data_IF_277942648350
#
_entry.id   IF_277942648350
#
_cell.length_a   1.000
_cell.length_b   1.000
_cell.length_c   1.000
_cell.angle_alpha   90.00
_cell.angle_beta   90.00
_cell.angle_gamma   90.00
#
_symmetry.space_group_name_H-M   'P 1'
#
loop_
_entity.id
_entity.type
_entity.pdbx_description
1 polymer ?
#
# COMPACT_ATOMS: atom_id res chain seq x y z
N UNK A 1 -13.32 -5.34 -17.73
CA UNK A 1 -14.34 -6.57 -16.56
C UNK A 1 -15.67 -5.54 -15.75
N UNK A 2 -16.70 -6.11 -15.99
CA UNK A 2 -17.26 -5.39 -15.23
C UNK A 2 -17.80 -5.87 -13.76
N UNK A 3 -17.48 -7.12 -13.41
CA UNK A 3 -17.46 -7.53 -12.26
C UNK A 3 -16.22 -7.03 -11.68
N UNK A 4 -14.71 -7.32 -11.95
CA UNK A 4 -14.31 -6.50 -11.17
C UNK A 4 -14.07 -4.71 -10.71
N UNK A 5 -14.76 -4.17 -11.68
CA UNK A 5 -15.59 -2.53 -11.78
C UNK A 5 -16.42 -2.49 -10.37
N UNK A 6 -17.39 -3.43 -10.60
CA UNK A 6 -18.31 -3.52 -9.46
C UNK A 6 -17.87 -3.22 -8.04
N UNK A 7 -16.79 -4.44 -7.95
CA UNK A 7 -16.07 -4.68 -6.94
C UNK A 7 -15.03 -3.57 -6.24
N UNK A 8 -15.13 -2.76 -7.12
CA UNK A 8 -13.55 -1.68 -7.45
C UNK A 8 -14.16 -0.21 -6.51
N UNK A 9 -15.58 -0.33 -6.75
CA UNK A 9 -16.30 0.95 -7.09
C UNK A 9 -17.67 0.91 -5.79
N UNK A 10 -17.28 1.67 -4.82
CA UNK A 10 -18.54 1.90 -3.63
C UNK A 10 -19.38 3.05 -5.10
N UNK A 11 -20.65 1.99 -5.58
CA UNK A 11 -21.65 2.80 -6.07
C UNK A 11 -22.60 3.20 -5.11
N UNK A 12 -23.18 4.10 -5.37
CA UNK A 12 -24.23 5.12 -4.65
C UNK A 12 -25.67 3.92 -4.76
N UNK A 13 -26.20 3.83 -3.96
CA UNK A 13 -27.66 2.95 -4.10
C UNK A 13 -28.49 3.39 -5.33
N UNK A 14 -27.94 5.02 -5.48
CA UNK A 14 -28.65 5.27 -6.36
C UNK A 14 -28.32 5.28 -8.07
N UNK A 15 -27.21 4.86 -8.28
CA UNK A 15 -26.81 4.51 -9.24
C UNK A 15 -27.23 3.24 -10.00
N UNK A 16 -27.82 2.20 -9.11
CA UNK A 16 -28.27 1.11 -9.65
C UNK A 16 -27.25 -0.14 -9.38
N UNK A 17 -26.11 0.26 -8.58
CA UNK A 17 -24.97 -1.09 -7.75
C UNK A 17 -24.10 -1.79 -9.29
N UNK A 18 -24.34 -1.22 -10.63
CA UNK A 18 -23.98 -1.83 -11.56
C UNK A 18 -23.46 -1.17 -12.72
N UNK A 19 -22.29 -1.09 -13.41
CA UNK A 19 -22.33 0.18 -14.44
C UNK A 19 -23.14 -0.08 -15.32
N UNK A 20 -24.19 -0.55 -15.89
CA UNK A 20 -25.01 -1.26 -17.12
C UNK A 20 -26.36 0.48 -16.24
N UNK A 21 -26.87 0.11 -15.26
CA UNK A 21 -27.71 1.07 -14.70
C UNK A 21 -26.81 2.50 -14.54
N UNK A 22 -25.73 2.54 -14.41
CA UNK A 22 -24.85 4.10 -14.86
C UNK A 22 -25.05 4.31 -15.87
N UNK A 23 -24.86 3.64 -16.96
CA UNK A 23 -24.92 4.14 -18.42
C UNK A 23 -26.09 3.83 -18.75
N UNK A 24 -26.93 3.57 -18.00
CA UNK A 24 -28.37 4.05 -19.02
C UNK A 24 -29.12 5.32 -17.84
N UNK A 25 -28.83 5.60 -16.88
CA UNK A 25 -28.52 6.74 -16.11
C UNK A 25 -27.59 7.80 -16.68
N UNK A 26 -26.76 8.08 -17.43
CA UNK A 26 -26.30 8.82 -18.36
C UNK A 26 -26.68 9.04 -19.74
N UNK A 27 -27.90 7.68 -20.26
CA UNK A 27 -28.34 7.83 -21.30
C UNK A 27 -29.46 8.87 -21.43
N UNK A 28 -30.21 8.92 -20.51
CA UNK A 28 -31.62 9.32 -20.30
C UNK A 28 -31.82 11.07 -20.05
N UNK A 29 -31.04 11.72 -21.01
CA UNK A 29 -30.83 13.35 -21.08
C UNK A 29 -31.78 13.43 -21.74
N UNK A 30 -32.61 14.78 -21.38
CA UNK A 30 -33.82 15.98 -21.39
C UNK A 30 -33.58 16.70 -22.59
N UNK A 31 -31.89 16.47 -23.62
CA UNK A 31 -31.68 17.65 -24.33
C UNK A 31 -31.10 19.00 -24.32
N UNK A 32 -31.34 19.16 -22.76
CA UNK A 32 -31.37 20.64 -22.36
C UNK A 32 -29.69 20.54 -21.86
N UNK A 33 -29.48 19.43 -20.94
CA UNK A 33 -28.54 19.80 -20.24
C UNK A 33 -28.08 18.33 -19.87
N UNK A 34 -26.58 17.86 -20.15
CA UNK A 34 -25.42 16.40 -20.36
C UNK A 34 -25.96 15.63 -18.67
N UNK A 35 -26.76 14.67 -18.68
CA UNK A 35 -26.56 14.07 -17.53
C UNK A 35 -25.01 13.54 -17.29
N UNK A 36 -24.63 13.96 -16.04
CA UNK A 36 -23.24 13.75 -15.26
C UNK A 36 -23.04 13.01 -13.96
N UNK A 37 -22.17 11.98 -13.79
CA UNK A 37 -22.13 11.68 -12.65
C UNK A 37 -21.02 12.08 -12.20
N UNK A 38 -21.18 12.57 -10.81
CA UNK A 38 -20.05 13.29 -9.68
C UNK A 38 -18.95 12.08 -9.39
N UNK A 39 -17.62 12.16 -9.35
CA UNK A 39 -17.05 11.37 -8.84
C UNK A 39 -16.15 12.43 -7.99
N UNK A 40 -16.15 11.47 -6.38
CA UNK A 40 -15.13 12.78 -5.20
C UNK A 40 -15.64 14.36 -5.60
N UNK A 41 -16.42 14.47 -5.25
CA UNK A 41 -17.25 16.06 -4.68
C UNK A 41 -16.61 16.30 -3.70
N UNK A 42 -16.01 17.53 -4.17
CA UNK A 42 -15.19 18.23 -3.39
C UNK A 42 -15.50 19.59 -3.44
N UNK A 43 -15.78 19.54 -2.13
CA UNK A 43 -16.45 21.12 -1.81
C UNK A 43 -18.32 21.25 -2.44
N UNK A 44 -18.28 22.93 -3.02
CA UNK A 44 -19.44 23.42 -3.70
C UNK A 44 -19.51 23.14 -4.89
N UNK A 45 -19.32 22.06 -5.08
CA UNK A 45 -19.67 21.29 -6.62
C UNK A 45 -21.06 21.66 -6.56
N UNK A 46 -22.31 22.47 -7.61
CA UNK A 46 -23.54 22.67 -7.76
C UNK A 46 -24.19 21.30 -8.68
N UNK A 47 -25.76 20.88 -8.24
CA UNK A 47 -26.27 19.74 -8.71
C UNK A 47 -25.97 19.94 -10.00
N UNK A 48 -26.43 21.21 -10.62
CA UNK A 48 -26.32 21.96 -12.07
C UNK A 48 -25.76 23.07 -12.12
N UNK A 49 -25.86 23.20 -13.56
CA UNK A 49 -25.25 24.44 -13.90
C UNK A 49 -23.96 24.42 -15.72
N UNK A 50 -22.90 24.63 -15.93
CA UNK A 50 -22.13 25.17 -17.22
C UNK A 50 -21.30 24.55 -16.57
N UNK A 51 -19.90 24.41 -17.35
CA UNK A 51 -18.56 24.01 -17.42
C UNK A 51 -17.87 24.18 -18.25
N UNK A 52 -17.19 24.97 -18.59
CA UNK A 52 -16.45 25.24 -19.52
C UNK A 52 -15.00 24.51 -19.59
N UNK A 53 -14.99 24.00 -20.58
CA UNK A 53 -13.95 23.39 -21.28
C UNK A 53 -13.12 24.18 -22.03
N UNK A 54 -11.63 23.77 -22.61
CA UNK A 54 -11.33 24.84 -23.97
C UNK A 54 -11.95 24.99 -24.93
N UNK A 55 -12.76 24.29 -25.13
CA UNK A 55 -13.52 24.68 -26.37
C UNK A 55 -14.70 24.21 -25.99
N UNK A 56 -15.26 24.03 -24.95
CA UNK A 56 -17.17 23.62 -25.04
C UNK A 56 -17.55 24.30 -23.55
N UNK A 57 -18.24 25.35 -23.55
CA UNK A 57 -19.38 25.47 -22.77
C UNK A 57 -20.90 24.16 -22.71
N UNK A 58 -20.11 22.96 -21.36
CA UNK A 58 -21.26 22.19 -21.50
C UNK A 58 -22.01 22.33 -20.11
N UNK A 59 -23.34 22.61 -20.55
CA UNK A 59 -24.84 22.62 -19.48
C UNK A 59 -25.00 21.28 -18.90
N UNK A 60 -24.61 20.97 -17.44
CA UNK A 60 -24.33 19.96 -17.00
C UNK A 60 -25.50 19.77 -15.88
N UNK A 61 -26.56 18.67 -15.64
CA UNK A 61 -26.95 18.15 -14.68
C UNK A 61 -26.60 16.92 -13.40
N UNK A 62 -26.07 16.49 -12.77
CA UNK A 62 -26.00 15.74 -11.61
C UNK A 62 -26.81 15.10 -11.29
N UNK A 63 -26.72 13.17 -11.94
CA UNK A 63 -27.37 12.36 -11.90
C UNK A 63 -27.84 11.24 -10.68
N UNK A 64 -26.18 11.46 -10.30
CA UNK A 64 -25.42 10.69 -9.27
C UNK A 64 -23.96 11.30 -8.87
N UNK A 65 -23.93 10.55 -7.63
CA UNK A 65 -22.50 10.99 -6.96
C UNK A 65 -21.83 9.38 -6.73
N UNK A 66 -20.23 9.29 -7.37
CA UNK A 66 -19.52 8.32 -6.35
C UNK A 66 -18.22 8.61 -5.75
N UNK A 67 -17.52 7.86 -4.89
CA UNK A 67 -17.16 8.37 -4.25
C UNK A 67 -15.37 8.29 -5.03
N UNK A 68 -15.28 7.41 -5.85
CA UNK A 68 -14.08 7.27 -6.89
C UNK A 68 -14.81 6.60 -8.06
N UNK A 69 -13.65 6.69 -8.92
CA UNK A 69 -13.42 5.83 -10.12
C UNK A 69 -12.39 5.34 -10.51
N UNK A 70 -12.25 4.27 -11.02
CA UNK A 70 -10.93 3.61 -11.08
C UNK A 70 -10.44 4.02 -11.83
N UNK A 71 -8.85 4.44 -11.90
CA UNK A 71 -7.81 5.29 -12.56
C UNK A 71 -7.90 6.36 -12.27
N UNK A 72 -8.61 7.39 -11.42
CA UNK A 72 -8.70 8.61 -11.17
C UNK A 72 -6.89 8.83 -10.05
N UNK A 73 -6.23 8.90 -10.80
CA UNK A 73 -5.09 9.53 -10.12
C UNK A 73 -4.80 10.87 -9.29
N UNK A 74 -5.92 11.38 -8.70
CA UNK A 74 -5.89 12.49 -7.67
C UNK A 74 -7.32 12.62 -7.12
N UNK A 75 -7.59 13.13 -5.96
CA UNK A 75 -8.87 13.49 -5.59
C UNK A 75 -9.59 14.73 -5.88
N UNK A 76 -9.28 14.65 -7.65
CA UNK A 76 -10.52 15.97 -7.67
C UNK A 76 -11.27 15.43 -8.19
N UNK A 77 -12.43 16.44 -8.29
CA UNK A 77 -13.80 16.03 -8.39
C UNK A 77 -13.49 16.12 -10.39
N UNK A 78 -14.29 14.69 -10.52
CA UNK A 78 -14.16 14.22 -11.96
C UNK A 78 -15.71 14.10 -12.33
N UNK A 79 -16.57 14.64 -13.54
CA UNK A 79 -16.86 14.82 -14.30
C UNK A 79 -17.28 13.48 -15.19
N UNK A 80 -18.28 12.38 -14.98
CA UNK A 80 -18.22 11.36 -15.53
C UNK A 80 -19.43 11.59 -16.75
N UNK A 81 -19.59 11.97 -18.03
CA UNK A 81 -20.32 11.63 -19.20
C UNK A 81 -20.54 10.92 -20.55
N UNK A 82 -21.27 10.29 -20.90
CA UNK A 82 -21.44 9.72 -22.08
C UNK A 82 -21.25 10.62 -23.24
N UNK A 83 -20.71 9.81 -24.12
CA UNK A 83 -19.98 10.40 -25.06
C UNK A 83 -21.35 10.91 -26.13
N UNK A 84 -21.81 9.88 -26.46
CA UNK A 84 -23.04 10.29 -27.33
C UNK A 84 -23.99 11.18 -26.81
N UNK A 85 -24.18 11.96 -25.42
CA UNK A 85 -25.26 12.37 -25.01
C UNK A 85 -24.16 13.61 -25.35
N UNK A 86 -22.96 13.64 -25.19
CA UNK A 86 -22.14 15.10 -25.30
C UNK A 86 -22.46 15.52 -26.40
N UNK A 87 -22.14 14.92 -27.35
CA UNK A 87 -22.15 15.31 -28.55
C UNK A 87 -23.23 15.12 -29.49
N UNK A 88 -24.57 14.83 -29.05
CA UNK A 88 -25.69 14.80 -29.54
C UNK A 88 -26.33 16.24 -28.79
N UNK A 89 -25.87 16.86 -28.02
CA UNK A 89 -26.51 17.94 -26.80
C UNK A 89 -25.26 19.03 -27.48
N UNK A 90 -23.71 18.64 -28.16
CA UNK A 90 -23.59 19.75 -28.41
C UNK A 90 -23.83 20.21 -29.65
N UNK A 91 -24.30 19.28 -30.94
CA UNK A 91 -25.43 19.48 -31.90
C UNK A 91 -26.41 20.14 -32.01
N UNK A 92 -27.23 19.76 -31.14
CA UNK A 92 -27.94 20.34 -30.67
C UNK A 92 -28.69 22.10 -29.78
N UNK A 93 -27.21 22.35 -29.41
CA UNK A 93 -27.17 23.35 -28.92
C UNK A 93 -25.50 24.67 -29.74
N UNK A 94 -25.43 23.95 -30.74
CA UNK A 94 -24.42 24.58 -31.56
C UNK A 94 -24.26 26.33 -31.78
N UNK A 95 -25.63 26.36 -31.45
CA UNK A 95 -25.31 28.63 -31.66
C UNK A 95 -25.21 28.54 -30.06
N UNK A 96 -25.74 28.27 -28.85
CA UNK A 96 -25.21 28.60 -27.59
C UNK A 96 -23.85 28.70 -27.23
N UNK A 97 -23.22 27.23 -27.43
CA UNK A 97 -21.71 27.12 -27.62
C UNK A 97 -20.34 27.47 -27.56
N UNK A 98 -21.09 28.94 -28.72
CA UNK A 98 -19.91 29.66 -28.88
C UNK A 98 -19.23 29.26 -30.57
N UNK A 99 -19.93 28.58 -31.28
CA UNK A 99 -19.43 27.56 -32.41
C UNK A 99 -19.57 28.38 -33.42
N UNK A 100 -20.48 29.39 -33.49
CA UNK A 100 -20.75 30.47 -34.47
C UNK A 100 -19.53 31.21 -35.42
N UNK A 101 -18.16 31.09 -34.60
CA UNK A 101 -17.58 32.22 -35.19
C UNK A 101 -16.11 31.20 -35.89
N UNK A 102 -16.30 29.80 -35.72
CA UNK A 102 -15.84 28.70 -36.55
C UNK A 102 -16.78 28.30 -37.70
N UNK A 103 -16.35 29.22 -38.59
CA UNK A 103 -16.75 29.13 -40.26
C UNK A 103 -17.25 27.81 -40.63
N UNK A 104 -17.95 27.11 -40.36
CA UNK A 104 -17.48 25.83 -41.37
C UNK A 104 -18.14 26.64 -42.80
N UNK A 105 -16.83 26.66 -43.10
CA UNK A 105 -17.01 26.77 -44.50
C UNK A 105 -17.37 25.48 -45.10
N UNK A 106 -18.62 25.22 -45.79
CA UNK A 106 -19.46 24.38 -46.13
C UNK A 106 -18.49 23.57 -47.24
N UNK A 107 -17.13 23.44 -46.91
CA UNK A 107 -16.53 21.93 -47.22
C UNK A 107 -17.19 20.92 -47.26
N UNK A 108 -17.12 19.77 -47.74
CA UNK A 108 -17.64 17.95 -47.16
C UNK A 108 -16.78 17.71 -46.19
N UNK A 109 -16.31 18.17 -45.64
CA UNK A 109 -14.78 17.59 -44.65
C UNK A 109 -15.75 17.13 -43.13
N UNK A 110 -16.26 15.95 -43.03
CA UNK A 110 -16.96 15.91 -41.53
C UNK A 110 -16.09 16.27 -40.70
N UNK A 111 -16.14 17.46 -39.63
CA UNK A 111 -15.67 17.96 -38.23
C UNK A 111 -15.07 16.71 -37.15
N UNK A 112 -13.64 16.74 -37.75
CA UNK A 112 -12.86 15.65 -37.11
C UNK A 112 -13.10 15.59 -35.88
N UNK A 113 -13.89 14.47 -35.52
CA UNK A 113 -14.29 14.04 -33.92
C UNK A 113 -13.38 14.16 -33.01
N UNK A 114 -12.24 14.06 -33.78
CA UNK A 114 -10.56 14.30 -32.55
C UNK A 114 -10.30 15.15 -32.14
N UNK A 115 -10.47 16.25 -32.21
CA UNK A 115 -10.52 17.46 -31.97
C UNK A 115 -11.29 17.91 -30.59
N UNK A 116 -12.67 17.29 -30.87
CA UNK A 116 -13.56 17.06 -29.64
C UNK A 116 -12.93 16.38 -27.89
N UNK A 117 -11.96 15.46 -28.73
CA UNK A 117 -11.66 14.26 -28.30
C UNK A 117 -10.17 15.05 -27.09
N UNK A 118 -9.97 15.97 -27.34
CA UNK A 118 -8.23 16.38 -26.53
C UNK A 118 -8.98 16.91 -25.46
N UNK A 119 -9.95 17.98 -25.25
CA UNK A 119 -10.23 18.72 -23.95
C UNK A 119 -11.24 17.51 -23.14
N UNK A 120 -11.65 16.36 -23.32
CA UNK A 120 -11.97 15.23 -22.47
C UNK A 120 -11.49 14.04 -22.60
N UNK A 121 -11.19 14.08 -21.10
CA UNK A 121 -9.98 12.00 -21.28
C UNK A 121 -10.90 11.21 -21.43
N UNK A 122 -11.08 10.45 -22.53
CA UNK A 122 -11.91 9.42 -22.77
C UNK A 122 -11.65 8.64 -22.49
N UNK A 123 -12.57 7.37 -21.08
CA UNK A 123 -12.31 6.54 -20.84
C UNK A 123 -12.93 5.33 -21.34
N UNK A 124 -11.76 3.97 -22.65
CA UNK A 124 -12.54 3.00 -22.60
C UNK A 124 -12.65 2.41 -21.81
N UNK A 125 -13.89 2.13 -21.07
CA UNK A 125 -14.63 0.81 -20.28
C UNK A 125 -14.91 -0.57 -21.25
N UNK A 126 -14.45 -1.46 -21.23
CA UNK A 126 -14.38 -2.52 -22.06
C UNK A 126 -15.00 -3.63 -21.39
N UNK A 127 -15.47 -5.14 -20.91
CA UNK A 127 -15.90 -6.18 -20.58
C UNK A 127 -14.34 -6.87 -21.00
N UNK A 128 -13.62 -6.38 -22.43
CA UNK A 128 -12.65 -7.57 -22.63
C UNK A 128 -11.52 -7.95 -21.24
N UNK A 129 -11.10 -9.16 -21.65
CA UNK A 129 -9.60 -8.81 -21.03
C UNK A 129 -8.72 -7.59 -20.97
N UNK A 130 -7.27 -7.59 -20.68
CA UNK A 130 -6.82 -6.55 -21.43
C UNK A 130 -6.17 -6.02 -22.36
N UNK A 131 -5.40 -8.06 -22.78
CA UNK A 131 -4.98 -8.08 -23.71
C UNK A 131 -5.93 -7.77 -25.26
N UNK A 132 -6.95 -8.58 -24.67
CA UNK A 132 -8.17 -8.29 -25.87
C UNK A 132 -8.41 -6.82 -26.36
N UNK A 133 -8.37 -5.75 -25.49
CA UNK A 133 -8.36 -4.39 -25.86
C UNK A 133 -6.94 -3.98 -25.99
N UNK A 134 -6.03 -4.39 -25.89
CA UNK A 134 -4.72 -4.30 -26.59
C UNK A 134 -4.73 -4.30 -27.78
N UNK A 135 -5.23 -5.89 -28.42
CA UNK A 135 -5.35 -5.91 -29.78
C UNK A 135 -6.60 -5.31 -30.71
N UNK A 136 -7.51 -5.26 -29.98
CA UNK A 136 -8.81 -4.44 -30.76
C UNK A 136 -7.92 -2.93 -30.71
N UNK A 137 -6.93 -2.38 -29.71
CA UNK A 137 -6.50 -0.81 -30.11
C UNK A 137 -5.51 -1.40 -31.24
N UNK A 138 -4.69 -1.97 -31.00
CA UNK A 138 -3.44 -2.23 -32.29
C UNK A 138 -4.42 -2.05 -33.55
N UNK A 139 -5.57 -3.48 -33.92
CA UNK A 139 -6.17 -3.46 -34.94
C UNK A 139 -6.33 -2.17 -35.40
N UNK A 140 -6.89 -1.20 -34.72
CA UNK A 140 -7.47 0.48 -35.28
C UNK A 140 -6.24 1.09 -35.38
N UNK A 141 -4.38 0.57 -35.14
CA UNK A 141 -3.51 1.90 -35.68
C UNK A 141 -3.31 2.25 -33.99
N UNK A 142 -3.81 2.16 -32.67
CA UNK A 142 -3.69 2.83 -32.08
C UNK A 142 -2.57 1.78 -31.24
N UNK A 143 -1.55 2.27 -30.30
CA UNK A 143 -0.74 1.96 -29.45
C UNK A 143 -0.74 1.75 -27.86
N UNK A 144 -1.71 1.25 -27.36
CA UNK A 144 -1.98 1.20 -26.09
C UNK A 144 -0.82 1.20 -25.18
N UNK A 145 -0.62 2.39 -24.25
CA UNK A 145 -0.29 1.98 -22.93
C UNK A 145 -0.62 1.53 -21.62
N UNK A 146 -0.52 -0.20 -21.95
CA UNK A 146 -0.89 -0.49 -20.73
C UNK A 146 0.02 -0.35 -19.24
N UNK A 147 -0.85 0.75 -18.51
CA UNK A 147 -0.32 1.55 -17.35
C UNK A 147 -0.94 -0.58 -16.16
N UNK A 148 0.55 -1.32 -16.09
CA UNK A 148 0.24 -2.38 -15.14
C UNK A 148 0.16 -1.67 -13.95
N UNK A 149 -0.94 -2.03 -13.50
CA UNK A 149 -1.54 -1.77 -11.51
C UNK A 149 -0.12 -2.82 -10.89
N UNK A 150 -0.13 -2.61 -9.66
CA UNK A 150 0.87 -2.71 -8.69
C UNK A 150 0.74 -4.49 -8.84
N UNK A 151 -0.71 -4.74 -8.76
CA UNK A 151 -0.98 -5.77 -8.28
C UNK A 151 -0.57 -6.59 -9.70
N UNK A 152 -1.08 -6.52 -11.07
CA UNK A 152 -0.46 -7.18 -11.88
C UNK A 152 0.71 -6.88 -12.10
N UNK A 153 1.56 -6.19 -12.04
CA UNK A 153 3.21 -6.24 -11.83
C UNK A 153 3.52 -6.96 -10.46
N UNK A 154 3.20 -7.59 -9.99
CA UNK A 154 3.42 -8.64 -9.12
C UNK A 154 2.82 -9.94 -9.07
N UNK A 155 2.43 -9.98 -10.56
CA UNK A 155 1.67 -11.44 -10.85
C UNK A 155 2.85 -11.68 -11.80
N UNK A 156 3.52 -11.02 -12.47
CA UNK A 156 4.77 -11.15 -13.19
C UNK A 156 5.85 -11.81 -13.01
N UNK A 157 5.89 -12.95 -13.91
CA UNK A 157 6.85 -14.37 -13.62
C UNK A 157 8.67 -13.85 -13.47
N UNK A 158 8.53 -12.39 -13.44
CA UNK A 158 10.09 -11.51 -13.26
C UNK A 158 10.07 -11.51 -11.96
N UNK A 159 8.82 -10.97 -11.40
CA UNK A 159 8.62 -10.69 -9.41
C UNK A 159 8.57 -12.05 -8.47
N UNK A 160 8.30 -13.28 -9.28
CA UNK A 160 8.50 -14.35 -8.14
C UNK A 160 9.61 -14.80 -7.34
N UNK A 161 10.55 -14.62 -8.25
CA UNK A 161 12.23 -14.79 -7.95
C UNK A 161 12.73 -14.08 -6.83
N UNK A 162 12.61 -12.82 -7.20
CA UNK A 162 13.27 -12.17 -5.78
C UNK A 162 12.25 -11.92 -4.57
N UNK A 163 10.88 -12.47 -4.72
CA UNK A 163 9.98 -12.28 -3.43
C UNK A 163 10.37 -13.81 -2.96
N UNK A 164 10.25 -14.49 -3.73
CA UNK A 164 11.29 -16.32 -2.87
C UNK A 164 12.21 -16.22 -2.20
N UNK A 165 13.49 -15.28 -2.75
CA UNK A 165 14.54 -14.65 -2.16
C UNK A 165 14.19 -13.93 -0.94
N UNK A 166 13.29 -13.58 -0.18
CA UNK A 166 12.70 -12.25 0.70
C UNK A 166 12.46 -13.13 1.58
N UNK A 167 11.80 -14.04 1.10
CA UNK A 167 10.61 -15.29 2.01
C UNK A 167 11.27 -16.40 2.51
N UNK A 168 12.83 -16.59 1.51
CA UNK A 168 13.59 -17.39 2.55
C UNK A 168 14.61 -17.05 3.57
N UNK A 169 14.63 -15.57 3.12
CA UNK A 169 15.75 -14.66 4.21
C UNK A 169 15.02 -14.12 5.80
N UNK A 170 14.19 -13.90 5.32
CA UNK A 170 12.37 -13.87 6.41
C UNK A 170 13.05 -15.10 7.12
N UNK A 171 12.82 -16.45 6.82
CA UNK A 171 12.73 -17.34 6.83
C UNK A 171 13.87 -18.01 8.11
N UNK A 172 15.23 -17.36 7.61
CA UNK A 172 16.32 -17.34 8.14
C UNK A 172 16.35 -16.37 9.30
N UNK A 173 15.92 -15.44 9.50
CA UNK A 173 16.16 -14.21 10.09
C UNK A 173 15.06 -15.12 11.38
N UNK A 174 13.64 -16.03 11.11
CA UNK A 174 13.44 -16.24 12.09
C UNK A 174 14.13 -17.50 12.89
N UNK A 175 14.29 -18.18 12.33
CA UNK A 175 15.28 -19.23 12.79
C UNK A 175 16.51 -18.46 13.43
N UNK A 176 17.23 -17.90 13.31
CA UNK A 176 18.36 -17.02 13.86
C UNK A 176 18.39 -16.93 15.27
N UNK A 177 16.62 -16.26 15.35
CA UNK A 177 15.94 -16.15 17.37
C UNK A 177 16.42 -17.26 18.04
N UNK A 178 15.83 -18.16 17.96
CA UNK A 178 16.63 -19.66 18.92
C UNK A 178 17.54 -20.04 19.01
N UNK A 179 18.53 -19.31 17.84
CA UNK A 179 19.98 -19.91 17.68
C UNK A 179 20.31 -18.56 18.47
N UNK A 180 20.24 -17.45 19.00
CA UNK A 180 20.55 -16.22 19.45
C UNK A 180 20.39 -16.69 20.99
N UNK A 181 19.08 -17.30 21.10
CA UNK A 181 18.35 -17.77 22.57
C UNK A 181 19.85 -18.93 23.54
N UNK A 182 20.06 -19.87 22.62
CA UNK A 182 20.44 -21.04 22.82
C UNK A 182 22.08 -20.71 22.94
N UNK A 183 23.05 -19.89 22.01
CA UNK A 183 23.83 -19.21 22.62
C UNK A 183 23.97 -18.17 23.63
N UNK A 184 23.08 -17.62 24.00
CA UNK A 184 22.73 -16.49 25.20
C UNK A 184 22.76 -17.83 26.25
N UNK A 185 22.14 -18.79 26.36
CA UNK A 185 22.18 -20.14 27.26
C UNK A 185 23.32 -20.37 27.81
N UNK A 186 24.13 -20.66 26.84
CA UNK A 186 25.87 -20.65 26.68
C UNK A 186 26.53 -19.88 27.20
N UNK A 187 26.42 -18.24 27.43
CA UNK A 187 27.09 -17.59 27.97
C UNK A 187 26.52 -17.36 29.31
N UNK A 188 25.59 -17.30 30.12
CA UNK A 188 24.64 -17.60 31.07
C UNK A 188 25.20 -17.98 32.13
N UNK A 189 25.19 -20.08 30.97
CA UNK A 189 26.26 -20.93 31.89
C UNK A 189 27.34 -21.06 32.78
N UNK A 190 28.30 -20.13 31.74
CA UNK A 190 29.58 -19.96 32.35
C UNK A 190 29.89 -18.81 32.96
N UNK A 191 28.89 -17.79 32.92
CA UNK A 191 28.60 -17.11 34.21
C UNK A 191 27.98 -17.34 35.52
N UNK A 192 27.49 -18.13 35.23
CA UNK A 192 26.54 -19.31 36.71
C UNK A 192 27.78 -18.53 37.74
N UNK A 193 28.82 -18.84 37.85
CA UNK A 193 30.04 -18.98 39.00
C UNK A 193 29.95 -17.46 39.96
N UNK A 194 30.12 -16.70 38.63
CA UNK A 194 30.43 -15.15 39.26
C UNK A 194 28.96 -14.13 39.75
N UNK A 195 28.30 -14.92 39.12
CA UNK A 195 26.86 -14.75 39.52
C UNK A 195 25.98 -15.20 40.65
N UNK A 196 26.82 -16.25 41.27
CA UNK A 196 26.76 -16.68 42.36
C UNK A 196 27.31 -16.20 43.61
N UNK A 197 28.74 -15.71 43.19
CA UNK A 197 29.67 -14.98 44.34
C UNK A 197 28.63 -13.52 44.60
N UNK A 198 28.19 -12.73 43.57
CA UNK A 198 28.25 -11.34 43.64
C UNK A 198 26.61 -11.44 44.27
N UNK A 199 25.62 -12.29 44.07
CA UNK A 199 24.73 -12.44 44.42
C UNK A 199 24.40 -12.61 45.77
N UNK A 200 25.76 -13.56 46.73
CA UNK A 200 26.11 -14.06 48.36
C UNK A 200 26.13 -12.68 48.52
N UNK A 201 27.05 -11.94 48.27
CA UNK A 201 27.47 -10.92 48.31
C UNK A 201 26.60 -9.64 48.93
N UNK A 202 25.85 -9.43 47.92
CA UNK A 202 24.30 -8.54 47.84
C UNK A 202 23.33 -8.93 48.96
N UNK A 203 23.63 -10.34 48.70
CA UNK A 203 22.09 -10.57 50.47
C UNK A 203 22.99 -10.56 51.60
N UNK A 204 24.26 -10.75 51.66
CA UNK A 204 24.67 -10.22 52.97
C UNK A 204 24.64 -8.60 53.14
N UNK A 205 24.69 -7.41 51.92
CA UNK A 205 24.39 -6.30 52.30
C UNK A 205 22.69 -6.11 52.68
N UNK A 206 21.71 -6.98 52.63
CA UNK A 206 20.46 -6.62 52.72
C UNK A 206 19.41 -6.28 51.72
N UNK A 207 20.12 -6.44 50.28
CA UNK A 207 19.68 -6.13 49.02
C UNK A 207 18.31 -7.01 49.25
N UNK A 208 17.08 -6.60 49.28
CA UNK A 208 16.04 -7.79 48.89
C UNK A 208 15.68 -8.58 47.57
N UNK A 209 14.90 -9.63 47.70
CA UNK A 209 14.83 -10.49 46.44
C UNK A 209 13.84 -9.65 45.24
N UNK A 210 13.48 -8.73 45.43
CA UNK A 210 12.75 -7.79 44.47
C UNK A 210 13.72 -6.99 43.94
N UNK A 211 14.54 -6.17 44.27
CA UNK A 211 15.58 -5.52 43.74
C UNK A 211 16.48 -5.90 42.63
N UNK A 212 16.48 -6.74 43.18
CA UNK A 212 17.41 -8.27 42.16
C UNK A 212 16.87 -8.92 41.17
N UNK A 213 15.61 -8.81 41.03
CA UNK A 213 14.72 -9.18 39.80
C UNK A 213 14.84 -8.19 39.28
N UNK A 214 14.21 -7.12 39.37
CA UNK A 214 14.41 -6.03 38.95
C UNK A 214 15.71 -4.92 38.09
N UNK A 215 16.63 -5.43 38.67
CA UNK A 215 18.12 -5.30 38.41
C UNK A 215 18.14 -6.20 37.36
N UNK A 216 17.65 -7.10 37.23
CA UNK A 216 18.42 -8.13 35.77
C UNK A 216 17.33 -7.80 34.77
N UNK A 217 16.01 -7.75 34.99
CA UNK A 217 15.00 -7.26 34.34
C UNK A 217 15.49 -6.07 33.51
N UNK A 218 15.84 -4.89 33.43
CA UNK A 218 16.63 -3.87 33.47
C UNK A 218 18.06 -4.24 32.30
N UNK A 219 18.73 -5.52 33.26
CA UNK A 219 19.74 -5.81 32.79
C UNK A 219 19.32 -6.37 31.35
N UNK A 220 18.78 -7.45 31.22
CA UNK A 220 18.10 -8.08 29.89
C UNK A 220 17.28 -7.33 29.22
N UNK A 221 16.53 -6.32 29.58
CA UNK A 221 16.35 -5.27 28.65
C UNK A 221 16.77 -4.13 27.98
N UNK A 222 18.17 -3.79 28.70
CA UNK A 222 19.19 -2.95 27.96
C UNK A 222 19.68 -3.52 27.41
N UNK A 223 20.13 -4.66 27.42
CA UNK A 223 20.94 -5.96 26.23
C UNK A 223 20.16 -6.05 24.85
N UNK A 224 18.77 -6.43 25.28
CA UNK A 224 18.07 -6.89 23.81
C UNK A 224 17.88 -4.88 23.58
N UNK A 225 17.56 -3.79 23.65
CA UNK A 225 17.42 -2.78 23.52
C UNK A 225 18.51 -2.51 22.36
N UNK A 226 19.92 -2.70 23.18
CA UNK A 226 21.34 -2.50 22.16
C UNK A 226 21.77 -3.50 21.10
N UNK A 227 20.89 -4.80 21.02
CA UNK A 227 21.26 -5.19 20.39
C UNK A 227 20.33 -5.31 19.00
N UNK A 228 18.95 -4.46 19.54
CA UNK A 228 17.89 -4.02 18.57
C UNK A 228 18.07 -3.13 17.77
N UNK A 229 18.84 -2.09 18.30
CA UNK A 229 19.38 -0.66 17.89
C UNK A 229 20.50 -0.87 16.97
N UNK A 230 21.21 -1.97 17.39
CA UNK A 230 22.79 -2.44 16.33
C UNK A 230 21.91 -3.29 14.92
N UNK A 231 20.87 -4.03 15.44
CA UNK A 231 20.57 -4.95 13.79
C UNK A 231 19.64 -3.76 13.04
N UNK A 232 19.20 -2.71 13.62
CA UNK A 232 18.54 -1.76 12.90
C UNK A 232 19.38 -0.95 12.21
N UNK A 233 19.91 -0.43 13.13
CA UNK A 233 21.28 0.24 12.34
C UNK A 233 22.11 -0.48 11.49
N UNK A 234 22.46 -1.92 11.53
CA UNK A 234 22.86 -2.72 10.10
C UNK A 234 22.11 -2.98 9.11
N UNK A 235 20.65 -3.49 9.53
CA UNK A 235 19.73 -3.59 8.46
C UNK A 235 19.72 -2.22 7.45
N UNK A 236 19.26 -0.89 8.23
CA UNK A 236 19.43 0.57 7.59
C UNK A 236 20.57 0.80 6.68
N UNK A 237 21.32 0.49 6.69
CA UNK A 237 23.12 0.23 5.90
C UNK A 237 22.82 -0.73 4.83
N UNK A 238 22.42 -1.61 5.16
CA UNK A 238 21.92 -2.57 4.65
C UNK A 238 21.40 -2.31 3.16
N UNK A 239 20.30 -1.88 3.66
CA UNK A 239 18.76 -1.33 2.83
C UNK A 239 19.70 -0.28 2.04
N UNK A 240 20.07 0.80 2.44
CA UNK A 240 20.56 1.69 1.90
C UNK A 240 21.95 2.04 1.07
N UNK A 241 22.63 0.44 1.14
CA UNK A 241 23.37 0.28 0.21
C UNK A 241 22.92 -1.15 -1.27
N UNK A 242 22.17 -1.68 -0.68
CA UNK A 242 21.81 -2.80 -1.70
C UNK A 242 20.23 -2.73 -2.16
N UNK A 243 19.54 -1.51 -1.28
CA UNK A 243 18.47 -1.65 -2.06
C UNK A 243 17.97 -0.70 -4.00
N UNK A 244 19.34 -0.10 -4.11
CA UNK A 244 19.36 0.62 -5.60
C UNK A 244 19.57 -0.77 -6.71
N UNK A 245 20.47 -1.89 -6.04
CA UNK A 245 20.95 -2.83 -7.10
C UNK A 245 19.28 -4.13 -7.21
N UNK A 246 18.81 -3.91 -6.42
CA UNK A 246 17.25 -4.71 -6.54
C UNK A 246 16.22 -3.82 -6.76
N UNK A 247 16.36 -2.74 -7.58
CA UNK A 247 15.22 -2.22 -8.46
C UNK A 247 15.35 -2.62 -9.88
N UNK A 248 13.96 -3.02 -10.03
CA UNK A 248 14.27 -3.77 -11.35
C UNK A 248 13.42 -2.31 -12.43
N UNK A 249 13.36 -1.43 -11.72
CA UNK A 249 12.87 0.10 -12.61
C UNK A 249 13.21 1.07 -11.95
N UNK A 250 14.81 1.37 -11.75
CA UNK A 250 15.62 2.22 -11.45
C UNK A 250 15.02 3.67 -12.32
N UNK A 251 14.53 3.63 -13.17
CA UNK A 251 14.06 4.93 -14.05
C UNK A 251 12.36 5.37 -13.60
N UNK A 252 11.76 4.39 -12.66
CA UNK A 252 10.39 4.52 -12.41
C UNK A 252 10.20 5.44 -10.82
N UNK A 253 10.35 6.84 -11.05
CA UNK A 253 10.18 7.17 -9.32
C UNK A 253 8.96 6.71 -8.92
N UNK A 254 8.50 6.28 -7.41
CA UNK A 254 8.73 6.75 -6.61
C UNK A 254 9.63 6.19 -5.49
N UNK A 255 9.91 7.81 -4.68
CA UNK A 255 11.31 6.89 -3.79
C UNK A 255 10.93 6.04 -3.00
N UNK A 256 12.15 5.26 -2.69
CA UNK A 256 11.82 4.13 -2.16
C UNK A 256 11.62 4.60 -0.19
N UNK A 257 10.27 4.13 -0.19
CA UNK A 257 9.82 4.42 1.30
C UNK A 257 10.28 3.36 2.03
N UNK A 258 11.46 3.17 3.19
CA UNK A 258 11.40 2.12 3.96
C UNK A 258 10.35 1.92 4.61
N UNK A 259 9.74 0.47 4.86
CA UNK A 259 8.20 0.29 5.59
C UNK A 259 8.77 -0.67 7.02
N UNK A 260 8.90 0.18 7.56
CA UNK A 260 9.12 -0.67 9.15
C UNK A 260 8.32 -1.26 9.67
N UNK A 261 8.32 -3.05 9.23
CA UNK A 261 7.59 -3.38 9.84
C UNK A 261 7.61 -3.57 11.44
N UNK A 262 7.03 -2.85 11.86
CA UNK A 262 7.11 -2.00 13.47
C UNK A 262 6.39 -3.57 14.38
N UNK A 263 5.19 -4.36 13.69
CA UNK A 263 4.39 -5.78 14.33
C UNK A 263 5.54 -6.94 14.10
N UNK A 264 6.51 -6.93 13.12
CA UNK A 264 7.33 -8.05 12.78
C UNK A 264 8.49 -7.59 14.58
N UNK A 265 9.20 -6.65 14.21
CA UNK A 265 10.07 -6.13 14.74
C UNK A 265 9.47 -6.16 16.82
N UNK A 266 8.53 -5.86 17.00
CA UNK A 266 7.63 -5.88 18.15
C UNK A 266 7.58 -6.91 18.81
N UNK A 267 7.44 -8.58 18.00
CA UNK A 267 7.11 -9.76 18.32
C UNK A 267 8.48 -10.51 18.08
N UNK A 268 9.22 -9.96 17.38
CA UNK A 268 10.73 -10.77 17.82
C UNK A 268 11.47 -10.03 18.85
N UNK A 269 11.18 -8.43 19.67
CA UNK A 269 11.28 -8.34 20.47
C UNK A 269 11.35 -9.15 21.92
N UNK A 270 9.77 -9.45 21.42
CA UNK A 270 9.20 -9.98 22.80
C UNK A 270 9.61 -11.54 23.29
N UNK A 271 9.99 -12.41 21.81
CA UNK A 271 10.48 -13.62 22.05
C UNK A 271 11.86 -13.64 22.43
N UNK A 272 12.92 -12.77 22.34
CA UNK A 272 14.08 -12.45 22.46
C UNK A 272 13.92 -12.22 24.46
N UNK A 273 12.96 -11.30 24.90
CA UNK A 273 12.69 -10.99 26.02
C UNK A 273 12.35 -12.25 26.72
N UNK A 274 11.15 -13.06 26.16
CA UNK A 274 10.51 -14.56 26.59
C UNK A 274 11.64 -15.29 27.34
N UNK A 275 12.79 -15.46 26.12
CA UNK A 275 13.49 -16.74 26.01
C UNK A 275 14.55 -16.15 26.71
N UNK A 276 15.28 -15.11 26.81
CA UNK A 276 16.30 -14.72 27.94
C UNK A 276 15.48 -15.09 29.41
N UNK A 277 14.26 -14.41 29.52
CA UNK A 277 13.97 -14.32 31.04
C UNK A 277 13.49 -15.93 31.31
N UNK A 278 13.26 -16.92 30.42
CA UNK A 278 13.33 -18.28 30.75
C UNK A 278 14.68 -18.98 30.46
N UNK A 279 15.42 -18.63 30.12
CA UNK A 279 16.52 -19.15 29.63
C UNK A 279 17.45 -18.65 31.11
N UNK A 280 17.05 -17.52 31.90
CA UNK A 280 18.08 -17.23 33.18
C UNK A 280 17.31 -18.09 34.31
N UNK A 281 15.13 -17.85 34.15
CA UNK A 281 15.28 -18.57 35.56
C UNK A 281 15.67 -19.83 35.75
N UNK A 282 15.88 -20.72 34.56
CA UNK A 282 16.29 -22.03 34.36
C UNK A 282 17.43 -22.53 35.09
N UNK A 283 18.46 -21.36 34.85
CA UNK A 283 19.66 -21.45 35.44
C UNK A 283 19.61 -21.24 36.61
N UNK A 284 19.09 -20.32 37.21
CA UNK A 284 18.61 -20.03 38.78
C UNK A 284 18.33 -21.05 39.20
N UNK A 285 17.03 -21.82 38.71
CA UNK A 285 15.95 -22.90 39.19
C UNK A 285 17.36 -24.21 38.84
N UNK A 286 18.15 -24.55 38.69
CA UNK A 286 19.27 -25.34 38.58
C UNK A 286 20.35 -25.32 39.44
N UNK A 287 20.49 -24.40 39.93
CA UNK A 287 21.70 -23.07 41.03
C UNK A 287 21.24 -23.68 42.40
N UNK A 288 19.53 -23.16 42.57
CA UNK A 288 19.38 -23.32 43.90
C UNK A 288 19.32 -25.02 44.14
N UNK A 289 19.47 -25.95 43.32
CA UNK A 289 19.21 -27.64 43.11
C UNK A 289 20.94 -28.10 43.37
N UNK A 290 21.99 -27.18 42.93
CA UNK A 290 23.43 -27.75 43.04
C UNK A 290 23.60 -27.59 44.44
N UNK A 291 23.94 -29.14 45.48
CA UNK A 291 24.30 -28.63 46.93
C UNK A 291 24.90 -27.63 47.16
N UNK A 292 24.92 -26.69 47.99
CA UNK A 292 25.56 -25.97 48.21
C UNK A 292 26.78 -26.37 49.24
N UNK A 293 26.32 -27.55 49.91
CA UNK A 293 27.48 -28.31 50.72
C UNK A 293 28.47 -29.12 50.13
N UNK A 294 28.42 -29.15 48.75
CA UNK A 294 29.58 -29.72 47.99
C UNK A 294 30.35 -28.94 47.71
N UNK A 295 30.11 -27.34 47.47
CA UNK A 295 30.60 -26.18 47.18
C UNK A 295 31.69 -25.80 48.12
N UNK A 296 31.33 -25.91 49.36
CA UNK A 296 31.57 -25.22 50.40
C UNK A 296 32.79 -26.36 51.12
N UNK A 297 32.92 -27.44 50.57
CA UNK A 297 33.90 -28.29 50.82
C UNK A 297 35.20 -28.20 50.48
N UNK A 298 35.09 -28.08 49.06
CA UNK A 298 36.41 -27.77 48.16
C UNK A 298 37.20 -26.78 47.76
N UNK A 299 36.33 -25.62 48.59
CA UNK A 299 36.99 -24.34 49.03
C UNK A 299 37.93 -24.41 50.16
#
# INVERSE_FOLDING_TARGET
>A
DPASYAAAVPWDEVLGGDLSAVLELLADGTGERVPTVVANRTGRFPDSGSRRTQDLTLAYEVVGEVEAIPLMAARRTTMLVRRDTVLAWAQANAEISGWSDLELEAGDEPVDDNDLLLALQAWLVSTDSPGGVADFLGSIGQSPNLLQTRSGALEDASFSAPRWAFDYLRLLAFVSIPLAIVVYAFAVVEERRRIAVAHALLRRMGVGRSSASAALAIEVAALIALAALLGLATAAVLTFTVAGQFDPLPRLLPQLTPVIAAGAFALAALIAFVGATVVWWSARRSAARADIAEVLRVG
#
